data_IF_388715586439
#
_entry.id   IF_388715586439
#
_cell.length_a   1.000
_cell.length_b   1.000
_cell.length_c   1.000
_cell.angle_alpha   90.00
_cell.angle_beta   90.00
_cell.angle_gamma   90.00
#
_symmetry.space_group_name_H-M   'P 1'
#
loop_
_entity.id
_entity.type
_entity.pdbx_description
1 polymer ?
#
# COMPACT_ATOMS: atom_id res chain seq x y z
N UNK A 1 -4.58 6.03 5.36
CA UNK A 1 -3.54 7.30 5.43
C UNK A 1 -2.48 6.76 6.77
N UNK A 2 -1.23 7.35 6.40
CA UNK A 2 -0.19 7.60 7.45
C UNK A 2 0.32 9.29 6.82
N UNK A 3 0.82 9.50 8.08
CA UNK A 3 1.44 10.84 8.26
C UNK A 3 3.14 10.77 8.77
N UNK A 4 4.08 10.78 7.83
CA UNK A 4 5.40 10.90 8.59
C UNK A 4 6.17 12.07 8.76
N UNK A 5 6.74 12.74 9.89
CA UNK A 5 7.03 13.98 10.43
C UNK A 5 8.39 13.81 10.95
N UNK A 6 9.54 14.86 10.34
CA UNK A 6 10.21 15.20 11.29
C UNK A 6 10.12 16.68 11.70
N UNK A 7 9.60 16.57 13.48
CA UNK A 7 8.81 17.60 14.11
C UNK A 7 10.37 18.31 14.02
N UNK A 8 11.79 18.41 14.02
CA UNK A 8 12.70 19.50 14.55
C UNK A 8 12.96 20.01 13.28
N UNK A 9 12.62 19.72 12.18
CA UNK A 9 13.07 20.32 10.83
C UNK A 9 11.57 21.15 9.95
N UNK A 10 10.05 20.60 10.68
CA UNK A 10 9.14 20.62 10.71
C UNK A 10 8.66 20.53 8.95
N UNK A 11 9.30 19.31 8.59
CA UNK A 11 8.87 18.11 7.16
C UNK A 11 7.92 17.10 7.94
N UNK A 12 6.74 17.24 6.52
CA UNK A 12 6.15 16.54 6.70
C UNK A 12 6.26 15.06 5.37
N UNK A 13 5.83 13.76 5.46
CA UNK A 13 4.96 13.31 4.12
C UNK A 13 4.19 12.52 4.33
N UNK A 14 2.20 12.72 3.63
CA UNK A 14 1.81 11.55 3.65
C UNK A 14 1.45 10.61 2.78
N UNK A 15 1.26 9.26 3.76
CA UNK A 15 1.40 8.14 2.90
C UNK A 15 -0.07 7.26 2.25
N UNK A 16 -0.51 7.00 1.13
CA UNK A 16 -1.70 6.47 1.09
C UNK A 16 -2.79 7.35 1.62
N UNK A 17 -2.99 9.05 1.28
CA UNK A 17 -3.76 9.90 1.76
C UNK A 17 -5.13 9.81 0.33
N UNK A 18 -6.36 9.32 0.89
CA UNK A 18 -7.38 9.35 0.31
C UNK A 18 -8.34 10.79 -0.16
N UNK A 19 -8.65 11.02 -0.72
CA UNK A 19 -9.51 12.63 -0.78
C UNK A 19 -10.37 12.94 0.30
N UNK A 20 -11.33 11.94 0.53
CA UNK A 20 -11.92 11.85 1.94
C UNK A 20 -11.37 13.06 2.89
N UNK A 21 -9.61 12.18 3.41
CA UNK A 21 -9.10 12.77 4.67
C UNK A 21 -8.42 13.59 4.09
N UNK A 22 -8.08 14.28 3.34
CA UNK A 22 -7.41 15.34 2.79
C UNK A 22 -7.94 17.24 4.01
N UNK A 23 -8.91 17.27 4.43
CA UNK A 23 -9.47 18.24 4.88
C UNK A 23 -8.68 17.96 6.66
N UNK A 24 -8.80 16.96 7.01
CA UNK A 24 -8.05 16.31 8.13
C UNK A 24 -6.82 16.54 8.36
N UNK A 25 -5.94 16.02 6.96
CA UNK A 25 -4.37 15.77 6.93
C UNK A 25 -4.13 17.29 6.74
N UNK A 26 -4.49 18.18 6.08
CA UNK A 26 -4.44 19.32 6.07
C UNK A 26 -4.51 20.53 7.34
N UNK A 27 -5.74 20.24 8.08
CA UNK A 27 -5.62 20.69 9.47
C UNK A 27 -4.86 20.63 10.38
N UNK A 28 -4.19 19.12 10.05
CA UNK A 28 -3.45 18.25 10.90
C UNK A 28 -1.70 19.11 10.96
N UNK A 29 -1.53 19.21 9.41
CA UNK A 29 -0.10 19.68 9.01
C UNK A 29 0.02 21.27 9.22
N UNK A 30 -1.23 22.04 9.29
CA UNK A 30 -1.62 23.07 9.93
C UNK A 30 -1.38 23.49 11.02
N UNK A 31 -2.07 23.05 11.79
CA UNK A 31 -2.16 23.08 13.42
C UNK A 31 -0.29 22.55 14.07
N UNK A 32 0.20 21.52 13.60
CA UNK A 32 1.52 21.24 14.09
C UNK A 32 2.80 22.05 13.63
N UNK A 33 2.45 23.05 12.45
CA UNK A 33 3.43 24.07 11.19
C UNK A 33 4.20 22.96 10.77
N UNK A 34 3.63 21.98 10.19
CA UNK A 34 4.47 21.14 9.10
C UNK A 34 3.97 21.38 7.99
N UNK A 35 5.52 21.65 7.28
CA UNK A 35 5.24 21.73 5.58
C UNK A 35 5.42 20.35 4.96
N UNK A 36 4.53 19.96 3.94
CA UNK A 36 4.25 18.52 3.52
C UNK A 36 5.50 18.58 2.33
N UNK A 37 6.15 17.79 2.01
CA UNK A 37 7.01 17.30 1.23
C UNK A 37 6.96 16.83 0.19
N UNK A 38 5.88 15.07 0.61
CA UNK A 38 5.84 14.63 -0.21
C UNK A 38 4.29 14.14 -0.19
N UNK A 39 3.84 13.60 -1.00
CA UNK A 39 2.50 12.71 -1.10
C UNK A 39 2.64 11.66 -1.65
N UNK A 40 2.82 10.40 -0.97
CA UNK A 40 3.16 8.98 -1.20
C UNK A 40 2.11 8.23 -1.67
N UNK A 41 2.19 7.50 -3.07
CA UNK A 41 1.26 6.28 -3.38
C UNK A 41 1.75 5.17 -3.18
N UNK A 42 1.84 3.90 -2.95
CA UNK A 42 2.09 3.03 -2.75
C UNK A 42 1.70 2.13 -3.84
N UNK A 43 0.54 2.25 -4.34
CA UNK A 43 -0.59 1.46 -5.23
C UNK A 43 -1.51 2.58 -5.91
N UNK A 44 -2.12 2.19 -6.69
CA UNK A 44 -3.30 2.74 -7.37
C UNK A 44 -4.42 1.51 -8.26
N UNK A 45 -5.38 1.83 -8.29
CA UNK A 45 -6.48 0.78 -8.64
C UNK A 45 -6.88 1.70 -10.24
N UNK A 46 -7.08 1.17 -11.33
CA UNK A 46 -7.49 1.49 -12.34
C UNK A 46 -9.04 2.59 -12.26
N UNK A 47 -9.89 2.24 -11.40
CA UNK A 47 -10.51 2.53 -11.60
C UNK A 47 -11.07 4.25 -10.58
N UNK A 48 -9.93 4.88 -9.95
CA UNK A 48 -9.93 5.81 -8.93
C UNK A 48 -9.82 7.19 -9.60
N UNK A 49 -8.64 7.02 -11.19
CA UNK A 49 -7.73 8.26 -11.72
C UNK A 49 -8.03 9.33 -11.50
N UNK A 50 -8.94 9.91 -11.88
CA UNK A 50 -8.67 11.42 -12.71
C UNK A 50 -8.98 12.55 -11.79
N UNK A 51 -9.69 12.26 -10.85
CA UNK A 51 -9.94 13.58 -10.07
C UNK A 51 -9.50 13.33 -8.46
N UNK A 52 -9.00 11.75 -7.77
CA UNK A 52 -8.35 12.11 -6.64
C UNK A 52 -6.99 12.46 -7.39
N UNK A 53 -6.15 12.12 -7.99
CA UNK A 53 -4.76 13.05 -8.05
C UNK A 53 -4.89 14.10 -8.35
N UNK A 54 -6.05 14.91 -9.08
CA UNK A 54 -6.00 16.63 -9.02
C UNK A 54 -5.78 16.97 -7.19
N UNK A 55 -7.06 16.17 -6.48
CA UNK A 55 -7.15 16.24 -5.26
C UNK A 55 -5.98 16.35 -3.89
N UNK A 56 -5.33 15.33 -4.24
CA UNK A 56 -3.67 14.68 -4.26
C UNK A 56 -3.02 16.40 -4.35
N UNK A 57 -3.07 16.70 -5.30
CA UNK A 57 -2.12 17.59 -6.11
C UNK A 57 -2.57 19.05 -5.21
N UNK A 58 -3.70 19.28 -5.18
CA UNK A 58 -4.08 20.31 -4.61
C UNK A 58 -2.91 20.29 -2.67
N UNK A 59 -2.94 19.26 -2.63
CA UNK A 59 -1.88 19.59 -1.20
C UNK A 59 -0.93 20.37 -1.69
N UNK A 60 -0.22 20.94 -2.34
CA UNK A 60 0.88 21.85 -2.71
C UNK A 60 2.24 20.55 -2.43
N UNK A 61 2.46 19.55 -2.35
CA UNK A 61 3.42 18.63 -2.76
C UNK A 61 3.33 17.73 -3.59
N UNK A 62 4.93 17.63 -4.49
CA UNK A 62 4.70 16.34 -5.55
C UNK A 62 4.02 15.21 -5.43
N UNK A 63 3.59 14.45 -5.71
CA UNK A 63 2.82 13.43 -5.86
C UNK A 63 3.66 12.17 -6.14
N UNK A 64 4.46 11.44 -5.71
CA UNK A 64 5.20 10.19 -5.76
C UNK A 64 4.09 8.92 -6.29
N UNK A 65 4.17 8.21 -7.20
CA UNK A 65 4.10 6.99 -7.50
C UNK A 65 4.97 6.54 -8.39
N UNK A 66 4.36 5.10 -8.87
CA UNK A 66 5.24 3.69 -9.28
C UNK A 66 4.88 3.68 -10.90
N UNK A 67 3.72 4.19 -11.57
CA UNK A 67 2.88 4.43 -12.79
C UNK A 67 3.50 6.27 -13.03
N UNK A 68 4.27 5.97 -13.98
CA UNK A 68 4.27 7.55 -14.76
C UNK A 68 3.25 8.00 -15.44
N UNK A 69 2.85 9.36 -14.95
CA UNK A 69 1.42 9.89 -15.13
C UNK A 69 1.76 11.72 -15.21
N UNK A 70 1.32 12.32 -15.82
CA UNK A 70 1.07 13.83 -15.75
C UNK A 70 1.49 14.15 -14.69
N UNK A 71 1.97 15.63 -14.11
CA UNK A 71 2.00 16.00 -13.37
C UNK A 71 2.43 15.13 -11.61
N UNK A 72 2.90 14.18 -12.08
CA UNK A 72 3.56 12.86 -10.76
C UNK A 72 4.93 12.93 -10.73
N UNK A 73 5.70 12.59 -9.77
CA UNK A 73 7.05 12.40 -9.58
C UNK A 73 7.27 11.14 -9.85
N UNK A 74 8.50 10.57 -10.77
CA UNK A 74 9.08 9.52 -10.80
C UNK A 74 9.90 9.20 -10.32
N UNK A 75 10.11 7.74 -9.09
CA UNK A 75 11.21 7.33 -8.21
C UNK A 75 11.67 6.18 -9.17
N UNK A 76 13.38 6.05 -8.97
CA UNK A 76 13.59 4.77 -8.99
C UNK A 76 13.63 3.45 -7.62
N UNK A 77 13.85 2.67 -8.44
CA UNK A 77 14.18 1.57 -7.05
C UNK A 77 15.35 2.13 -6.60
N UNK A 78 15.83 2.32 -4.92
CA UNK A 78 16.73 2.18 -4.22
C UNK A 78 16.41 3.78 -3.83
N UNK A 79 15.66 4.71 -4.72
CA UNK A 79 15.84 6.21 -4.88
C UNK A 79 15.44 6.86 -3.20
N UNK A 80 16.16 7.84 -2.84
CA UNK A 80 15.60 8.62 -1.26
C UNK A 80 15.26 9.93 -1.79
N UNK A 81 14.01 9.94 -1.00
CA UNK A 81 13.18 10.80 -0.84
C UNK A 81 13.59 11.36 0.37
N UNK A 82 13.77 12.69 0.58
CA UNK A 82 14.18 13.60 2.18
C UNK A 82 13.11 14.22 2.98
N UNK A 83 12.79 13.97 3.55
CA UNK A 83 12.39 14.69 4.86
C UNK A 83 12.75 15.11 6.01
N UNK A 84 12.84 16.45 6.23
CA UNK A 84 13.72 17.31 7.12
C UNK A 84 15.24 16.56 7.38
N UNK A 85 15.69 16.01 8.05
CA UNK A 85 16.85 15.68 8.33
C UNK A 85 17.57 13.82 8.01
N UNK A 86 16.01 13.29 7.63
CA UNK A 86 16.41 12.16 7.22
C UNK A 86 15.34 11.71 5.83
N UNK A 87 15.55 10.48 5.37
CA UNK A 87 14.75 10.27 4.27
C UNK A 87 14.01 9.05 3.95
N UNK A 88 12.75 8.64 3.35
CA UNK A 88 12.14 7.30 3.07
C UNK A 88 13.52 6.84 1.77
N UNK A 89 13.32 5.77 1.64
CA UNK A 89 13.65 4.91 0.50
C UNK A 89 13.12 4.05 -0.28
N UNK A 90 12.80 4.61 -1.40
CA UNK A 90 11.37 3.84 -2.57
C UNK A 90 12.47 2.53 -2.96
N UNK A 91 10.96 1.20 -2.50
CA UNK A 91 11.89 -0.27 -2.63
C UNK A 91 10.57 -0.10 -3.66
N UNK A 92 10.90 -0.62 -5.30
CA UNK A 92 9.68 -1.15 -6.11
C UNK A 92 9.22 -2.53 -5.91
N UNK A 93 8.16 -2.67 -5.82
CA UNK A 93 7.21 -3.88 -5.60
C UNK A 93 6.07 -4.03 -6.24
N UNK A 94 6.69 -4.56 -7.30
CA UNK A 94 5.09 -5.14 -8.56
C UNK A 94 4.71 -6.21 -8.15
N UNK A 95 3.66 -6.56 -8.77
CA UNK A 95 2.49 -7.90 -8.22
C UNK A 95 0.98 -7.70 -8.06
N UNK A 96 1.06 -6.63 -6.68
CA UNK A 96 -0.49 -6.51 -6.68
C UNK A 96 -1.09 -5.50 -7.47
N UNK A 97 -0.33 -4.14 -7.82
CA UNK A 97 -0.31 -3.98 -9.04
C UNK A 97 1.06 -3.78 -10.05
N UNK A 98 1.16 -3.01 -11.00
CA UNK A 98 2.64 -2.92 -11.80
C UNK A 98 3.39 -2.08 -11.66
N UNK A 99 2.72 -0.57 -10.98
CA UNK A 99 3.44 0.16 -10.35
C UNK A 99 3.41 0.49 -8.65
N UNK A 100 3.26 -0.78 -8.29
CA UNK A 100 2.92 -0.50 -6.77
C UNK A 100 5.27 -0.46 -6.02
N UNK A 101 4.70 0.53 -4.93
CA UNK A 101 5.75 1.30 -4.25
C UNK A 101 5.28 0.50 -2.53
N UNK A 102 6.69 0.47 -2.06
CA UNK A 102 7.52 0.41 -0.85
C UNK A 102 8.04 1.58 -0.12
N UNK A 103 8.06 2.20 0.69
CA UNK A 103 8.74 3.17 1.29
C UNK A 103 9.01 2.74 2.66
N UNK A 104 10.30 2.97 2.71
CA UNK A 104 11.00 2.16 3.71
C UNK A 104 11.51 3.97 4.51
N UNK A 105 11.34 3.68 6.04
CA UNK A 105 11.61 4.82 6.45
C UNK A 105 11.81 4.34 8.16
N UNK A 106 13.17 4.62 8.42
CA UNK A 106 13.63 3.71 9.98
C UNK A 106 13.83 2.43 9.94
N UNK A 107 12.85 1.91 10.90
CA UNK A 107 12.67 0.42 10.90
C UNK A 107 11.44 0.18 10.78
N UNK A 108 10.56 0.36 9.40
CA UNK A 108 9.64 0.66 9.33
C UNK A 108 8.96 0.68 7.55
N UNK A 109 8.12 -0.10 7.21
CA UNK A 109 7.99 0.04 5.74
C UNK A 109 6.52 0.03 5.22
N UNK A 110 6.22 1.07 4.94
CA UNK A 110 5.14 1.19 4.52
C UNK A 110 4.78 0.34 3.27
N UNK A 111 4.35 -0.90 2.85
CA UNK A 111 3.79 -1.45 1.92
C UNK A 111 2.42 -1.83 1.19
N UNK A 112 1.79 -0.54 1.67
CA UNK A 112 0.20 -0.34 0.90
C UNK A 112 -0.51 -1.41 0.75
N UNK A 113 -0.93 -1.88 -0.56
CA UNK A 113 -1.64 -3.12 -1.07
C UNK A 113 -0.86 -4.15 -1.24
N UNK A 114 0.52 -4.19 -0.89
CA UNK A 114 1.59 -5.29 -1.35
C UNK A 114 0.91 -6.65 -0.56
N UNK A 115 0.89 -6.35 0.69
CA UNK A 115 0.87 -7.42 1.85
C UNK A 115 0.18 -6.39 2.87
N UNK A 116 -1.07 -6.93 3.20
CA UNK A 116 -2.13 -6.98 3.97
C UNK A 116 -1.68 -8.12 5.23
N UNK A 117 -1.76 -7.78 6.70
CA UNK A 117 -1.97 -8.50 7.93
C UNK A 117 -2.94 -9.71 7.55
N UNK A 118 -2.99 -11.04 7.43
CA UNK A 118 -3.29 -11.81 7.81
C UNK A 118 -4.06 -12.01 6.19
N UNK A 119 -4.85 -11.44 5.86
CA UNK A 119 -4.74 -11.64 4.27
C UNK A 119 -5.87 -10.06 3.61
N UNK A 120 -6.02 -9.85 2.38
CA UNK A 120 -6.29 -8.71 1.58
C UNK A 120 -7.44 -9.23 0.65
N UNK A 121 -8.52 -9.02 0.65
CA UNK A 121 -9.63 -9.41 -0.09
C UNK A 121 -8.81 -9.18 -1.75
N UNK A 122 -8.14 -8.02 -2.03
CA UNK A 122 -7.89 -7.88 -3.53
C UNK A 122 -6.38 -8.56 -3.64
N UNK A 123 -5.72 -9.26 -3.04
CA UNK A 123 -4.54 -9.88 -3.36
C UNK A 123 -4.70 -11.20 -3.88
N UNK A 124 -5.58 -11.65 -3.77
CA UNK A 124 -6.23 -13.66 -4.08
C UNK A 124 -6.18 -13.11 -5.92
N UNK A 125 -6.48 -11.72 -6.54
CA UNK A 125 -6.35 -11.97 -7.97
C UNK A 125 -5.55 -10.14 -7.84
N UNK A 126 -4.16 -10.46 -7.81
CA UNK A 126 -3.09 -9.38 -8.17
C UNK A 126 -3.07 -9.31 -9.96
N UNK A 127 -2.05 -8.10 -9.83
CA UNK A 127 -2.12 -8.28 -11.15
C UNK A 127 -1.05 -9.23 -11.83
N UNK A 128 -0.34 -9.44 -11.08
CA UNK A 128 1.22 -10.42 -11.59
C UNK A 128 1.22 -11.03 -10.28
N UNK A 129 0.95 -12.43 -9.89
CA UNK A 129 1.40 -13.33 -9.18
C UNK A 129 2.41 -13.78 -8.70
N UNK A 130 3.72 -13.62 -9.80
CA UNK A 130 4.99 -13.92 -9.54
C UNK A 130 5.51 -12.94 -9.36
N UNK A 131 5.52 -11.77 -9.87
CA UNK A 131 6.13 -10.81 -9.53
C UNK A 131 6.15 -9.78 -7.82
N UNK A 132 4.64 -10.44 -7.46
CA UNK A 132 3.90 -10.49 -6.22
C UNK A 132 4.89 -11.47 -5.02
N UNK A 133 5.14 -12.48 -5.47
CA UNK A 133 5.43 -13.40 -4.77
C UNK A 133 7.05 -13.09 -4.50
N UNK A 134 7.82 -12.76 -6.03
CA UNK A 134 9.36 -12.22 -6.06
C UNK A 134 9.18 -11.01 -4.71
N UNK A 135 8.20 -9.82 -4.92
CA UNK A 135 8.43 -8.84 -4.29
C UNK A 135 8.60 -8.76 -2.47
N UNK A 136 7.73 -9.67 -2.39
CA UNK A 136 7.63 -10.21 -1.15
C UNK A 136 8.33 -10.99 -0.56
N UNK A 137 8.99 -12.26 -0.90
CA UNK A 137 9.94 -13.37 -0.45
C UNK A 137 11.33 -12.79 -0.83
N UNK A 138 11.85 -11.84 -1.70
CA UNK A 138 12.78 -11.52 -2.27
C UNK A 138 13.28 -9.83 -1.86
N UNK A 139 12.29 -9.13 -1.59
CA UNK A 139 12.25 -7.65 -1.24
C UNK A 139 12.13 -7.22 0.37
N UNK A 140 10.64 -7.96 0.44
CA UNK A 140 10.09 -7.57 2.55
C UNK A 140 10.43 -8.73 2.98
N UNK A 141 10.83 -9.74 2.56
CA UNK A 141 10.79 -10.84 3.69
C UNK A 141 12.53 -10.95 3.92
N UNK A 142 13.34 -10.34 3.32
CA UNK A 142 15.20 -10.15 3.31
C UNK A 142 15.33 -8.94 4.43
N UNK A 143 14.45 -8.28 5.31
CA UNK A 143 14.71 -7.10 5.84
C UNK A 143 14.37 -7.62 7.44
N UNK A 144 14.90 -7.22 8.15
CA UNK A 144 15.63 -7.59 9.50
C UNK A 144 14.02 -7.69 10.37
N UNK A 145 13.96 -9.04 10.88
CA UNK A 145 12.64 -9.35 11.63
C UNK A 145 11.93 -8.16 12.40
N UNK A 146 12.64 -7.46 12.99
CA UNK A 146 12.01 -6.58 14.23
C UNK A 146 11.32 -5.39 13.13
N UNK A 147 11.41 -5.22 11.54
CA UNK A 147 10.89 -4.06 10.70
C UNK A 147 9.51 -4.25 10.83
N UNK A 148 8.91 -3.07 10.90
CA UNK A 148 7.39 -3.24 10.93
C UNK A 148 7.10 -2.80 9.43
N UNK A 149 5.97 -3.63 9.02
CA UNK A 149 5.17 -3.68 7.92
C UNK A 149 3.77 -2.80 7.84
N UNK A 150 3.61 -1.92 7.82
CA UNK A 150 2.47 -0.85 7.48
C UNK A 150 1.71 -1.34 6.64
N UNK A 151 0.72 -1.92 6.18
CA UNK A 151 -0.61 -2.12 5.50
C UNK A 151 -1.59 -1.42 4.79
N UNK A 152 -1.73 -1.03 3.50
CA UNK A 152 -2.19 -0.14 3.18
C UNK A 152 -4.43 -0.50 2.92
N UNK A 153 -3.99 -1.58 3.14
CA UNK A 153 -5.57 -2.84 3.19
C UNK A 153 -5.71 -3.17 4.53
N UNK A 154 -6.46 -2.78 5.68
CA UNK A 154 -6.71 -3.87 6.87
C UNK A 154 -7.73 -4.59 6.59
N UNK A 155 -7.56 -6.04 7.10
CA UNK A 155 -8.96 -6.38 7.50
C UNK A 155 -8.85 -7.10 9.32
N UNK A 156 -9.56 -6.90 9.64
CA UNK A 156 -10.09 -7.22 11.19
C UNK A 156 -9.45 -6.03 12.14
N UNK A 157 -8.93 -5.04 11.15
CA UNK A 157 -8.82 -3.75 12.44
C UNK A 157 -7.38 -3.97 12.62
N UNK A 158 -6.47 -4.74 12.01
CA UNK A 158 -5.12 -4.66 12.00
C UNK A 158 -4.01 -4.34 11.04
N UNK A 159 -3.74 -3.23 11.15
CA UNK A 159 -2.61 -2.50 9.66
C UNK A 159 -0.99 -2.88 9.49
N UNK A 160 -1.03 -3.16 11.12
CA UNK A 160 0.94 -3.40 11.34
C UNK A 160 0.80 -4.68 12.13
N UNK A 161 1.91 -5.39 11.20
CA UNK A 161 2.74 -6.49 11.35
C UNK A 161 4.34 -6.21 11.98
N UNK A 162 4.87 -7.21 11.92
CA UNK A 162 6.53 -7.39 11.36
C UNK A 162 6.66 -7.89 10.34
N UNK A 163 8.03 -8.49 9.91
CA UNK A 163 8.33 -8.97 9.20
C UNK A 163 8.92 -10.57 9.58
N UNK A 164 9.21 -10.66 11.01
CA UNK A 164 9.24 -12.18 11.55
C UNK A 164 7.88 -13.05 11.39
N UNK A 165 6.80 -11.87 12.14
CA UNK A 165 5.18 -12.46 11.97
C UNK A 165 4.74 -12.40 10.78
N UNK A 166 4.90 -12.28 9.73
CA UNK A 166 4.54 -12.03 8.64
C UNK A 166 5.06 -12.99 7.48
N UNK A 167 6.27 -13.18 7.71
CA UNK A 167 7.17 -14.50 7.25
C UNK A 167 6.94 -16.10 7.69
N UNK A 168 6.27 -15.87 9.18
CA UNK A 168 6.42 -17.46 9.65
C UNK A 168 4.78 -17.51 9.46
N UNK A 169 3.85 -16.48 9.25
CA UNK A 169 2.57 -16.93 9.96
C UNK A 169 1.42 -16.14 8.80
N UNK A 170 1.60 -15.51 7.65
CA UNK A 170 0.87 -15.27 6.70
C UNK A 170 0.33 -16.08 6.03
N UNK A 171 -1.12 -15.96 5.72
CA UNK A 171 -1.72 -16.96 5.37
C UNK A 171 -1.20 -17.45 4.09
N UNK A 172 -0.84 -17.02 3.44
CA UNK A 172 -0.54 -17.04 1.57
C UNK A 172 0.97 -17.26 1.70
N UNK A 173 1.77 -16.40 2.33
CA UNK A 173 3.11 -16.68 2.07
C UNK A 173 4.16 -17.57 3.03
N UNK A 174 3.77 -17.60 3.70
CA UNK A 174 4.57 -18.77 5.53
C UNK A 174 4.24 -19.86 4.83
N UNK A 175 5.71 -20.30 4.67
CA UNK A 175 6.11 -21.74 4.42
C UNK A 175 5.60 -22.94 3.63
N UNK A 176 5.49 -22.11 2.03
CA UNK A 176 5.05 -21.69 0.99
C UNK A 176 6.09 -21.98 0.00
N UNK A 177 6.17 -22.65 -1.31
CA UNK A 177 6.91 -22.45 -2.43
C UNK A 177 6.24 -21.88 -3.31
N UNK A 178 7.13 -21.28 -4.00
CA UNK A 178 6.62 -19.91 -5.62
C UNK A 178 5.09 -20.78 -5.82
N UNK A 179 5.22 -21.88 -6.49
CA UNK A 179 4.63 -22.84 -7.38
C UNK A 179 3.81 -23.34 -6.53
N UNK A 180 3.69 -23.35 -5.83
CA UNK A 180 2.12 -24.02 -4.55
C UNK A 180 1.73 -21.99 -4.34
N UNK A 181 2.13 -21.42 -4.26
CA UNK A 181 1.47 -19.90 -3.98
C UNK A 181 0.75 -19.36 -5.49
N UNK A 182 1.90 -19.55 -6.65
CA UNK A 182 0.56 -19.60 -8.12
C UNK A 182 -0.21 -20.35 -8.12
N UNK A 183 0.12 -21.83 -7.63
CA UNK A 183 -1.53 -22.85 -8.33
C UNK A 183 -2.10 -22.19 -7.47
N UNK A 184 -2.06 -21.97 -6.11
CA UNK A 184 -3.10 -21.41 -4.89
C UNK A 184 -3.97 -20.33 -6.12
N UNK A 185 -3.24 -19.48 -6.46
CA UNK A 185 -3.59 -17.89 -6.84
C UNK A 185 -4.47 -18.43 -8.23
N UNK A 186 -3.85 -18.88 -8.89
CA UNK A 186 -4.83 -19.75 -10.31
C UNK A 186 -5.82 -20.53 -9.45
N UNK A 187 -5.94 -21.02 -8.40
CA UNK A 187 -7.46 -22.17 -7.91
C UNK A 187 -8.69 -21.53 -7.67
N UNK A 188 -7.95 -19.78 -7.33
CA UNK A 188 -9.39 -19.05 -6.42
C UNK A 188 -10.36 -18.43 -7.50
N UNK A 189 -11.75 -18.32 -7.08
CA UNK A 189 -12.46 -17.73 -7.76
C UNK A 189 -12.41 -16.41 -8.67
N UNK A 190 -12.55 -16.40 -9.93
CA UNK A 190 -12.20 -14.88 -9.93
C UNK A 190 -13.57 -14.15 -9.94
N UNK A 191 -12.93 -12.29 -9.66
CA UNK A 191 -13.97 -11.77 -9.19
C UNK A 191 -15.68 -11.80 -9.70
N UNK A 192 -15.62 -12.13 -10.80
CA UNK A 192 -16.86 -12.09 -12.06
C UNK A 192 -17.38 -13.49 -11.26
N UNK A 193 -16.77 -14.58 -10.64
CA UNK A 193 -17.50 -15.60 -10.05
C UNK A 193 -18.31 -15.29 -8.49
N UNK A 194 -17.51 -14.66 -7.97
CA UNK A 194 -17.68 -14.32 -6.51
C UNK A 194 -18.86 -13.42 -6.14
N UNK A 195 -18.86 -12.28 -7.24
CA UNK A 195 -20.02 -11.20 -7.26
C UNK A 195 -21.19 -11.95 -7.66
N UNK A 196 -21.22 -13.26 -8.29
CA UNK A 196 -22.65 -14.36 -8.85
C UNK A 196 -23.17 -15.12 -8.06
N UNK A 197 -22.21 -14.88 -6.79
CA UNK A 197 -22.94 -15.81 -5.24
C UNK A 197 -22.90 -15.65 -4.24
N UNK A 198 -23.67 -13.56 -4.22
CA UNK A 198 -23.80 -12.77 -3.45
C UNK A 198 -24.50 -12.51 -4.21
N UNK A 199 -25.59 -12.85 -4.95
CA UNK A 199 -26.98 -12.07 -5.50
C UNK A 199 -27.92 -12.41 -4.10
N UNK A 200 -28.44 -11.23 -3.62
CA UNK A 200 -29.76 -11.60 -2.63
C UNK A 200 -30.41 -12.46 -3.11
N UNK A 201 -31.00 -13.40 -2.65
CA UNK A 201 -32.46 -14.36 -2.70
C UNK A 201 -32.91 -13.74 -1.48
N UNK A 202 -33.58 -12.61 -1.36
CA UNK A 202 -34.39 -12.24 -0.15
C UNK A 202 -35.56 -12.16 -0.79
N UNK A 203 -36.21 -13.21 -0.88
CA UNK A 203 -37.75 -13.46 -0.95
C UNK A 203 -38.66 -13.37 0.75
N UNK A 204 -38.91 -12.18 0.76
CA UNK A 204 -39.99 -11.84 2.14
C UNK A 204 -41.24 -12.31 1.61
N UNK A 205 -41.99 -13.34 2.22
CA UNK A 205 -43.63 -13.44 1.83
C UNK A 205 -44.08 -12.21 2.72
N UNK A 206 -44.81 -11.59 2.07
CA UNK A 206 -46.21 -10.83 2.59
C UNK A 206 -46.96 -11.35 3.46
N UNK A 207 -47.34 -11.47 4.40
CA UNK A 207 -48.54 -11.34 5.46
C UNK A 207 -49.43 -9.89 5.14
#
# INVERSE_FOLDING_TARGET
SYVLADNDAREAVVVDPRSRDLPVLQALLGERDLRLRWVLRTHQHDHLLTHELERLRSMGAPVVQGETREGTHTVADGERLPVGHESLRVITTPGHTAGCLSFAWRDRVFCGGLLAVDACPHQPHPADPAALWDSINLRLFTLPDETLLFAGHEQRARAVSTVLEQRRWHPFFARQTRDAFLARVAALPTHAAAAATMAPGHNIPSA
#
